data_IF_041520130950
#
_entry.id   IF_041520130950
#
_cell.length_a   1.000
_cell.length_b   1.000
_cell.length_c   1.000
_cell.angle_alpha   90.00
_cell.angle_beta   90.00
_cell.angle_gamma   90.00
#
_symmetry.space_group_name_H-M   'P 1'
#
loop_
_entity.id
_entity.type
_entity.pdbx_description
1 polymer ?
#
# COMPACT_ATOMS: atom_id res chain seq x y z
N UNK A 1 -23.84 -21.58 -15.51
CA UNK A 1 -23.50 -20.90 -16.57
C UNK A 1 -24.14 -19.79 -17.26
N UNK A 2 -25.56 -19.50 -17.43
CA UNK A 2 -26.17 -18.38 -17.86
C UNK A 2 -26.23 -17.10 -17.09
N UNK A 3 -26.12 -17.38 -15.76
CA UNK A 3 -25.58 -16.26 -14.81
C UNK A 3 -24.54 -15.64 -15.06
N UNK A 4 -23.28 -16.22 -15.43
CA UNK A 4 -22.26 -15.81 -15.50
C UNK A 4 -22.29 -15.12 -16.73
N UNK A 5 -22.88 -14.91 -17.52
CA UNK A 5 -22.67 -14.13 -19.10
C UNK A 5 -23.61 -12.89 -18.56
N UNK A 6 -24.48 -12.86 -17.40
CA UNK A 6 -24.85 -11.51 -17.31
C UNK A 6 -24.12 -10.60 -16.71
N UNK A 7 -23.10 -11.00 -16.00
CA UNK A 7 -21.76 -10.16 -14.93
C UNK A 7 -21.27 -9.69 -15.93
N UNK A 8 -20.28 -10.37 -17.03
CA UNK A 8 -19.24 -10.03 -17.87
C UNK A 8 -20.24 -9.42 -19.05
N UNK A 9 -21.67 -9.48 -19.09
CA UNK A 9 -22.34 -7.65 -19.91
C UNK A 9 -22.56 -6.92 -19.16
N UNK A 10 -22.52 -6.80 -18.11
CA UNK A 10 -22.61 -5.53 -17.49
C UNK A 10 -21.34 -4.81 -17.25
N UNK A 11 -20.33 -5.47 -17.57
CA UNK A 11 -19.16 -4.76 -17.66
C UNK A 11 -18.52 -3.98 -19.19
N UNK A 12 -19.28 -4.99 -19.80
CA UNK A 12 -18.94 -4.67 -21.44
C UNK A 12 -20.01 -3.48 -21.71
N UNK A 13 -20.87 -3.12 -21.42
CA UNK A 13 -21.70 -2.40 -21.39
C UNK A 13 -21.27 -0.49 -21.40
N UNK A 14 -20.11 -0.94 -20.17
CA UNK A 14 -19.48 0.48 -19.95
C UNK A 14 -19.26 0.95 -21.00
N UNK A 15 -18.88 0.58 -22.13
CA UNK A 15 -18.06 0.80 -23.01
C UNK A 15 -18.41 1.04 -24.20
N UNK A 16 -19.97 1.01 -24.18
CA UNK A 16 -20.90 1.85 -25.51
C UNK A 16 -20.79 2.73 -25.75
N UNK A 17 -20.63 3.47 -26.87
CA UNK A 17 -21.14 5.21 -27.06
C UNK A 17 -22.33 5.56 -27.02
N UNK A 18 -22.95 6.42 -26.08
CA UNK A 18 -24.36 7.14 -26.29
C UNK A 18 -24.81 7.84 -27.74
N UNK A 19 -24.95 6.87 -28.33
CA UNK A 19 -25.86 6.67 -29.76
C UNK A 19 -26.87 6.24 -30.01
N UNK A 20 -27.70 5.92 -28.96
CA UNK A 20 -29.17 5.62 -29.57
C UNK A 20 -30.58 6.49 -29.12
N UNK A 21 -30.53 7.37 -30.58
CA UNK A 21 -31.86 7.86 -30.59
C UNK A 21 -33.01 7.08 -31.08
N UNK A 22 -33.66 6.80 -30.53
CA UNK A 22 -35.08 6.60 -31.35
C UNK A 22 -35.75 4.68 -31.64
N UNK A 23 -36.04 3.94 -31.27
CA UNK A 23 -36.80 2.69 -31.53
C UNK A 23 -37.39 2.71 -30.56
N UNK A 24 -38.77 2.16 -30.58
CA UNK A 24 -40.03 1.25 -29.67
C UNK A 24 -39.99 1.78 -28.22
N UNK A 25 -41.73 1.89 -27.83
CA UNK A 25 -41.70 1.93 -27.03
C UNK A 25 -41.31 0.31 -25.76
N UNK A 26 -41.68 -0.58 -26.53
CA UNK A 26 -40.70 -2.07 -25.83
C UNK A 26 -39.50 -2.04 -25.44
N UNK A 27 -38.48 -1.30 -26.30
CA UNK A 27 -37.44 -1.15 -26.03
C UNK A 27 -37.21 -0.64 -24.83
N UNK A 28 -37.92 0.60 -24.85
CA UNK A 28 -38.24 2.05 -23.72
C UNK A 28 -37.94 1.47 -22.33
N UNK A 29 -39.11 0.57 -22.53
CA UNK A 29 -39.37 -0.22 -21.02
C UNK A 29 -38.16 -1.27 -20.83
N UNK A 30 -37.53 -1.83 -21.45
CA UNK A 30 -36.53 -2.59 -21.21
C UNK A 30 -35.30 -2.03 -20.76
N UNK A 31 -35.47 -0.70 -21.60
CA UNK A 31 -34.07 -0.06 -21.67
C UNK A 31 -34.12 0.94 -20.03
N UNK A 32 -35.00 1.23 -19.84
CA UNK A 32 -35.97 2.00 -18.53
C UNK A 32 -35.53 0.50 -16.88
N UNK A 33 -35.77 -0.54 -17.03
CA UNK A 33 -35.69 -1.91 -16.04
C UNK A 33 -34.19 -1.77 -15.95
N UNK A 34 -33.45 -1.65 -16.71
CA UNK A 34 -32.13 -1.79 -16.90
C UNK A 34 -31.35 -0.84 -16.09
N UNK A 35 -31.80 0.45 -16.84
CA UNK A 35 -31.10 1.21 -16.05
C UNK A 35 -31.63 1.33 -14.70
N UNK A 36 -32.92 1.25 -14.34
CA UNK A 36 -32.90 1.15 -12.71
C UNK A 36 -32.04 -0.21 -11.93
N UNK A 37 -32.26 -1.38 -12.51
CA UNK A 37 -31.67 -2.11 -11.93
C UNK A 37 -29.86 -2.15 -11.96
N UNK A 38 -29.42 -1.02 -12.96
CA UNK A 38 -28.06 -0.30 -12.90
C UNK A 38 -28.21 0.76 -11.70
N UNK A 39 -28.89 1.68 -11.73
CA UNK A 39 -28.72 2.60 -11.22
C UNK A 39 -28.68 2.19 -9.30
N UNK A 40 -29.36 0.60 -9.18
CA UNK A 40 -29.67 0.12 -7.78
C UNK A 40 -28.32 -0.84 -7.37
N UNK A 41 -27.99 -0.87 -8.52
CA UNK A 41 -26.72 -2.10 -7.92
C UNK A 41 -25.37 -1.41 -8.32
N UNK A 42 -25.25 -0.64 -9.34
CA UNK A 42 -23.58 0.23 -9.45
C UNK A 42 -23.47 1.69 -8.86
N UNK A 43 -22.35 1.63 -8.47
CA UNK A 43 -22.26 3.66 -8.23
C UNK A 43 -21.07 3.50 -8.24
N UNK A 44 -21.33 5.24 -9.21
CA UNK A 44 -19.94 5.57 -9.64
C UNK A 44 -19.47 6.84 -9.00
N UNK A 45 -18.15 6.95 -8.33
CA UNK A 45 -17.53 7.79 -7.47
C UNK A 45 -16.33 8.02 -8.15
N UNK A 46 -16.00 9.40 -7.69
CA UNK A 46 -14.79 9.96 -8.07
C UNK A 46 -14.61 11.37 -7.67
N UNK A 47 -13.58 11.98 -7.68
CA UNK A 47 -13.02 13.11 -6.96
C UNK A 47 -11.98 13.50 -8.15
N UNK A 48 -11.84 15.16 -8.33
CA UNK A 48 -10.61 15.85 -8.77
C UNK A 48 -10.02 16.37 -8.03
N UNK A 49 -8.13 16.12 -8.17
CA UNK A 49 -7.69 16.70 -7.05
C UNK A 49 -6.60 17.46 -7.88
N UNK A 50 -6.48 18.76 -7.19
CA UNK A 50 -5.46 20.16 -7.45
C UNK A 50 -4.46 19.67 -6.30
N UNK A 51 -3.90 19.89 -6.69
CA UNK A 51 -2.30 19.54 -5.24
C UNK A 51 -1.39 20.53 -5.31
N UNK A 52 -0.97 21.63 -4.17
CA UNK A 52 0.21 22.58 -4.94
C UNK A 52 1.80 22.19 -3.53
N UNK A 53 2.99 22.22 -4.22
CA UNK A 53 3.84 21.64 -2.51
C UNK A 53 4.55 22.97 -3.26
N UNK A 54 5.48 22.83 -1.85
CA UNK A 54 6.56 23.95 -1.69
C UNK A 54 7.14 23.25 -0.99
N UNK A 55 8.91 22.78 -0.94
CA UNK A 55 9.51 22.14 -0.67
C UNK A 55 10.75 23.29 -0.18
N UNK A 56 11.58 23.51 1.21
CA UNK A 56 12.38 24.58 0.81
C UNK A 56 13.77 23.45 0.48
N UNK A 57 13.87 22.25 0.43
CA UNK A 57 14.93 21.99 0.35
C UNK A 57 14.87 20.46 -0.74
N UNK A 58 15.53 19.74 -1.26
CA UNK A 58 15.56 18.66 -2.17
C UNK A 58 15.31 17.44 -1.15
N UNK A 59 14.25 16.77 -1.20
CA UNK A 59 13.59 15.54 -0.76
C UNK A 59 14.58 14.17 -1.37
N UNK A 60 14.42 13.14 -1.02
CA UNK A 60 14.13 11.56 -1.38
C UNK A 60 12.64 11.24 -1.47
N UNK A 61 12.28 11.09 -2.61
CA UNK A 61 11.19 10.66 -3.30
C UNK A 61 10.72 9.61 -3.34
N UNK A 62 9.64 8.75 -4.00
CA UNK A 62 9.31 7.64 -4.10
C UNK A 62 8.11 8.05 -5.40
N UNK A 63 7.43 7.09 -5.72
CA UNK A 63 6.56 6.98 -6.75
C UNK A 63 6.27 7.64 -7.44
N UNK A 64 7.82 8.11 -8.37
CA UNK A 64 7.54 8.51 -9.70
C UNK A 64 7.46 9.90 -8.85
N UNK A 65 8.47 10.85 -7.42
CA UNK A 65 8.51 11.80 -7.01
C UNK A 65 7.04 12.40 -6.90
N UNK A 66 5.79 11.26 -6.28
CA UNK A 66 4.15 12.03 -5.82
C UNK A 66 4.63 12.13 -4.68
N UNK A 67 5.97 11.46 -3.64
CA UNK A 67 6.05 11.20 -2.57
C UNK A 67 7.44 11.56 -2.11
N UNK A 68 7.51 12.65 -0.93
CA UNK A 68 8.30 13.15 -0.41
C UNK A 68 8.96 11.92 1.08
N UNK A 69 9.80 11.98 1.18
CA UNK A 69 10.33 11.38 2.63
C UNK A 69 10.72 11.89 3.48
N UNK A 70 11.90 11.57 3.18
CA UNK A 70 12.94 13.13 3.84
C UNK A 70 13.63 13.91 3.58
N UNK A 71 14.48 14.66 3.90
CA UNK A 71 15.00 16.20 3.33
C UNK A 71 16.28 15.34 2.92
N UNK A 72 17.38 15.66 1.80
CA UNK A 72 18.22 14.96 1.58
C UNK A 72 19.59 15.60 2.61
N UNK A 73 20.62 15.25 2.76
CA UNK A 73 21.31 15.11 3.51
C UNK A 73 21.68 16.41 3.08
N UNK A 74 22.77 17.16 3.88
CA UNK A 74 23.71 18.33 3.47
C UNK A 74 25.23 18.08 2.89
N UNK A 75 24.93 18.58 1.41
CA UNK A 75 25.98 17.94 0.21
C UNK A 75 27.14 19.48 0.33
N UNK A 76 28.06 19.69 0.96
CA UNK A 76 29.24 20.91 0.55
C UNK A 76 29.36 20.77 -0.78
N UNK A 77 29.69 21.87 -0.96
CA UNK A 77 30.35 22.33 -2.76
C UNK A 77 32.31 21.97 -1.97
N UNK A 78 33.00 22.24 -2.83
CA UNK A 78 34.06 21.76 -3.11
C UNK A 78 34.96 22.43 -1.91
N UNK A 79 34.71 23.87 -1.95
CA UNK A 79 35.14 25.01 -0.92
C UNK A 79 34.11 24.95 0.51
N UNK A 80 33.39 24.41 0.75
CA UNK A 80 32.42 24.36 1.71
C UNK A 80 31.77 25.05 2.22
N UNK A 81 31.17 26.12 1.06
CA UNK A 81 30.21 27.91 1.03
C UNK A 81 29.00 27.51 0.93
N UNK A 82 29.10 26.18 0.18
CA UNK A 82 27.09 25.94 -0.22
C UNK A 82 26.84 24.60 -0.30
N UNK A 83 25.37 24.60 0.62
CA UNK A 83 24.99 23.07 0.54
C UNK A 83 23.98 22.86 -0.75
N UNK A 84 24.65 21.89 -2.02
CA UNK A 84 23.93 22.13 -3.31
C UNK A 84 22.67 20.87 -2.69
N UNK A 85 22.25 20.51 -1.70
CA UNK A 85 21.09 20.24 -1.80
C UNK A 85 20.58 20.98 -1.20
N UNK A 86 20.14 21.93 -0.75
CA UNK A 86 19.33 23.56 -0.16
C UNK A 86 18.95 24.12 -0.91
N UNK A 87 18.21 23.48 -2.08
CA UNK A 87 17.47 23.56 -3.22
C UNK A 87 16.02 23.71 -3.07
N UNK A 88 15.25 24.78 -3.08
CA UNK A 88 13.70 24.86 -2.81
C UNK A 88 13.06 24.80 -4.44
N UNK A 89 12.09 24.27 -3.63
CA UNK A 89 11.64 23.06 -5.26
C UNK A 89 9.90 23.58 -5.03
N UNK A 90 9.06 24.02 -6.15
CA UNK A 90 7.92 23.72 -6.21
C UNK A 90 7.12 22.88 -7.00
N UNK A 91 6.16 22.81 -7.28
CA UNK A 91 5.12 21.70 -7.64
C UNK A 91 3.48 21.66 -7.82
N UNK A 92 3.16 21.86 -8.94
CA UNK A 92 1.55 21.85 -9.23
C UNK A 92 1.22 20.40 -9.87
N UNK A 93 0.41 19.55 -9.44
CA UNK A 93 -0.15 18.56 -9.68
C UNK A 93 -1.82 18.07 -9.94
N UNK A 94 -2.20 17.64 -10.95
CA UNK A 94 -3.78 17.52 -10.65
C UNK A 94 -4.00 15.76 -11.12
N UNK A 95 -2.82 15.25 -11.36
CA UNK A 95 -2.14 13.79 -10.74
C UNK A 95 -3.22 13.13 -9.71
N UNK A 96 -3.43 12.10 -9.76
CA UNK A 96 -4.10 11.88 -8.74
C UNK A 96 -5.75 12.01 -8.37
N UNK A 97 -6.01 12.53 -9.26
CA UNK A 97 -7.69 12.43 -9.48
C UNK A 97 -8.16 11.12 -9.89
N UNK A 98 -9.10 11.10 -8.71
CA UNK A 98 -9.81 9.15 -8.93
C UNK A 98 -11.41 8.93 -9.64
N UNK A 99 -11.20 7.63 -10.34
CA UNK A 99 -12.48 7.37 -10.39
C UNK A 99 -12.72 5.95 -9.83
N UNK A 100 -13.68 5.86 -9.40
CA UNK A 100 -14.32 4.03 -8.85
C UNK A 100 -15.55 3.76 -9.28
N UNK A 101 -15.87 2.28 -9.28
CA UNK A 101 -16.79 1.38 -9.03
C UNK A 101 -17.20 0.45 -8.26
N UNK A 102 -18.27 0.67 -7.64
CA UNK A 102 -19.04 -0.30 -6.97
C UNK A 102 -19.85 -0.79 -7.05
N UNK A 103 -19.79 -1.73 -6.98
CA UNK A 103 -20.83 -2.96 -7.68
C UNK A 103 -21.56 -3.92 -6.35
N UNK A 104 -22.64 -3.45 -6.19
CA UNK A 104 -23.25 -4.20 -4.65
C UNK A 104 -24.76 -4.71 -4.77
N UNK A 105 -25.13 -5.42 -4.13
CA UNK A 105 -26.81 -6.05 -4.08
C UNK A 105 -26.55 -7.78 -5.17
N UNK A 106 -25.75 -8.23 -5.24
CA UNK A 106 -26.00 -9.26 -6.14
C UNK A 106 -26.03 -10.61 -5.16
N UNK A 107 -26.89 -11.14 -5.24
CA UNK A 107 -26.96 -12.33 -4.56
C UNK A 107 -26.65 -13.95 -5.21
N UNK A 108 -26.24 -15.05 -5.12
CA UNK A 108 -26.43 -16.09 -5.68
C UNK A 108 -26.67 -17.08 -4.82
N UNK A 109 -27.58 -17.43 -4.27
CA UNK A 109 -27.58 -18.60 -3.08
C UNK A 109 -27.75 -18.04 -1.96
N UNK A 110 -26.34 -18.43 -1.39
CA UNK A 110 -26.71 -17.71 -0.04
C UNK A 110 -25.07 -16.77 0.36
N UNK A 111 -24.72 -16.76 -1.18
CA UNK A 111 -23.16 -15.27 -1.11
C UNK A 111 -23.86 -14.84 -1.29
N UNK A 112 -23.81 -13.50 -1.01
CA UNK A 112 -23.66 -11.69 -1.67
C UNK A 112 -22.54 -11.80 -1.99
N UNK A 113 -22.53 -11.04 -3.69
CA UNK A 113 -21.53 -10.63 -4.09
C UNK A 113 -21.11 -9.06 -4.32
N UNK A 114 -20.29 -8.64 -4.30
CA UNK A 114 -19.97 -7.33 -4.51
C UNK A 114 -18.64 -7.12 -4.86
N UNK A 115 -18.41 -6.11 -6.05
CA UNK A 115 -16.81 -6.06 -6.65
C UNK A 115 -16.45 -4.39 -6.36
N UNK A 116 -15.27 -4.25 -6.99
CA UNK A 116 -14.71 -2.57 -6.81
C UNK A 116 -13.67 -2.95 -7.75
N UNK A 117 -13.80 -1.48 -8.61
CA UNK A 117 -12.69 -1.21 -9.74
C UNK A 117 -12.20 0.40 -9.84
N UNK A 118 -10.92 0.75 -9.09
CA UNK A 118 -10.37 1.93 -8.91
C UNK A 118 -9.40 2.39 -9.73
N UNK A 119 -9.02 3.21 -10.14
CA UNK A 119 -8.16 3.59 -10.68
C UNK A 119 -8.19 4.64 -11.23
N UNK A 120 -6.84 5.67 -10.97
CA UNK A 120 -6.05 7.09 -10.58
C UNK A 120 -5.37 7.00 -11.82
N UNK A 121 -5.23 8.98 -12.20
CA UNK A 121 -4.18 9.16 -12.95
C UNK A 121 -2.83 9.32 -13.07
N UNK A 122 -1.63 8.25 -13.43
CA UNK A 122 -0.43 8.75 -13.01
C UNK A 122 0.99 8.92 -13.55
N UNK A 123 2.15 10.06 -13.29
CA UNK A 123 2.90 10.01 -14.23
C UNK A 123 4.48 10.23 -13.37
N UNK A 124 5.39 9.30 -13.54
CA UNK A 124 6.28 10.22 -12.64
C UNK A 124 6.84 11.63 -13.24
N UNK A 125 6.64 12.62 -12.12
CA UNK A 125 7.23 13.35 -12.44
C UNK A 125 8.15 13.70 -13.64
N UNK A 126 9.43 13.36 -14.04
CA UNK A 126 10.31 13.69 -14.69
C UNK A 126 10.01 13.07 -16.34
N UNK A 127 8.52 12.55 -16.14
CA UNK A 127 8.04 11.55 -17.78
C UNK A 127 7.07 12.16 -18.02
N UNK A 128 7.07 13.42 -17.72
CA UNK A 128 5.73 14.15 -18.04
C UNK A 128 6.02 14.53 -19.60
N UNK A 129 5.72 13.75 -20.48
CA UNK A 129 5.83 13.79 -21.93
C UNK A 129 4.30 14.57 -22.51
N UNK A 130 3.20 15.56 -21.48
CA UNK A 130 2.20 15.83 -21.81
C UNK A 130 1.38 14.62 -21.73
N UNK A 131 2.05 13.31 -21.38
CA UNK A 131 0.53 12.16 -20.88
C UNK A 131 1.04 11.92 -19.63
N UNK A 132 -0.61 11.59 -19.13
CA UNK A 132 -0.77 10.60 -17.67
C UNK A 132 -1.34 9.43 -17.90
N UNK A 133 -0.82 8.48 -17.09
CA UNK A 133 -1.17 6.79 -17.19
C UNK A 133 -2.01 6.82 -16.48
N UNK A 134 -3.47 5.79 -16.99
CA UNK A 134 -4.50 5.57 -16.51
C UNK A 134 -4.11 4.02 -15.67
N UNK A 135 -3.63 4.30 -14.00
CA UNK A 135 -3.56 3.07 -13.30
C UNK A 135 -4.34 2.49 -12.22
N UNK A 136 -4.37 1.30 -12.69
CA UNK A 136 -5.10 0.45 -11.94
C UNK A 136 -4.82 0.28 -10.30
N UNK A 137 -6.20 0.96 -9.23
CA UNK A 137 -5.23 0.93 -7.93
C UNK A 137 -5.80 -0.17 -7.11
N UNK A 138 -7.47 -0.74 -7.11
CA UNK A 138 -7.90 -1.96 -6.81
C UNK A 138 -8.78 -2.78 -8.13
N UNK A 139 -8.66 -3.86 -7.62
CA UNK A 139 -9.45 -4.65 -8.53
C UNK A 139 -10.06 -5.72 -7.95
N UNK A 140 -11.21 -5.92 -7.58
CA UNK A 140 -11.49 -7.30 -6.67
C UNK A 140 -12.97 -7.73 -6.29
N UNK A 141 -13.01 -8.79 -5.65
CA UNK A 141 -14.42 -9.29 -5.90
C UNK A 141 -14.38 -9.48 -4.66
N UNK A 142 -15.53 -9.52 -3.80
CA UNK A 142 -15.57 -9.88 -1.99
C UNK A 142 -17.31 -10.47 -2.48
N UNK A 143 -17.02 -12.11 -1.88
CA UNK A 143 -17.88 -12.81 -1.67
C UNK A 143 -18.64 -12.40 -0.09
N UNK A 144 -19.47 -12.82 0.56
CA UNK A 144 -19.95 -12.76 1.58
C UNK A 144 -20.76 -14.17 2.17
N UNK A 145 -20.76 -14.17 3.50
CA UNK A 145 -21.71 -15.02 3.80
C UNK A 145 -22.41 -14.31 5.08
N UNK A 146 -23.48 -14.34 5.79
CA UNK A 146 -23.91 -14.10 6.98
C UNK A 146 -24.63 -15.14 7.80
N UNK A 147 -24.51 -15.54 9.01
CA UNK A 147 -24.84 -16.73 9.96
C UNK A 147 -25.56 -15.66 10.42
N UNK A 148 -26.18 -16.05 11.81
CA UNK A 148 -26.73 -15.63 12.84
C UNK A 148 -25.72 -15.06 13.91
N UNK A 149 -25.05 -15.40 13.94
CA UNK A 149 -23.95 -14.81 14.62
C UNK A 149 -22.77 -14.48 14.39
N UNK A 150 -22.16 -14.57 12.83
CA UNK A 150 -20.78 -14.84 12.03
C UNK A 150 -21.00 -13.56 10.91
N UNK A 151 -20.22 -13.38 10.74
CA UNK A 151 -20.61 -12.85 9.17
C UNK A 151 -18.90 -13.01 8.47
N UNK A 152 -18.64 -13.38 7.42
CA UNK A 152 -17.68 -13.74 6.95
C UNK A 152 -17.75 -13.27 5.68
N UNK A 153 -16.24 -13.00 4.82
CA UNK A 153 -16.04 -12.59 3.89
C UNK A 153 -15.04 -12.89 3.08
N UNK A 154 -14.55 -13.30 1.61
CA UNK A 154 -13.30 -13.70 0.85
C UNK A 154 -13.61 -12.58 -0.15
N UNK A 155 -12.52 -11.77 -0.24
CA UNK A 155 -12.42 -10.95 -1.11
C UNK A 155 -10.80 -11.19 -1.87
N UNK A 156 -10.92 -11.27 -3.00
CA UNK A 156 -10.03 -11.77 -3.81
C UNK A 156 -9.75 -10.88 -5.17
N UNK A 157 -8.28 -10.34 -5.52
CA UNK A 157 -8.20 -9.31 -6.44
C UNK A 157 -7.32 -8.95 -6.07
N UNK A 158 -6.77 -7.11 -6.24
CA UNK A 158 -5.93 -5.93 -6.08
C UNK A 158 -6.93 -5.09 -5.18
N UNK A 159 -6.11 -5.13 -3.91
CA UNK A 159 -6.65 -4.49 -3.03
C UNK A 159 -5.66 -3.53 -1.94
N UNK A 160 -5.82 -2.95 -1.23
CA UNK A 160 -5.04 -2.18 -0.20
C UNK A 160 -4.64 -3.83 0.33
N UNK A 161 -3.21 -3.88 1.12
CA UNK A 161 -2.68 -4.87 2.03
C UNK A 161 -3.14 -4.83 3.51
N UNK A 162 -3.80 -5.63 4.23
CA UNK A 162 -4.37 -5.72 5.37
C UNK A 162 -3.19 -4.32 6.23
N UNK A 163 -2.12 -4.42 6.61
CA UNK A 163 -1.83 -3.45 7.59
C UNK A 163 -1.31 -1.88 6.91
N UNK A 164 -1.52 -2.06 5.24
CA UNK A 164 -2.15 -0.65 4.73
C UNK A 164 -3.51 0.22 4.63
N UNK A 165 -4.29 -0.66 5.26
CA UNK A 165 -6.08 -0.11 5.01
C UNK A 165 -6.12 1.06 5.83
N UNK A 166 -5.60 0.84 6.87
CA UNK A 166 -6.42 2.10 8.06
C UNK A 166 -5.06 3.20 7.73
N UNK A 167 -5.10 4.37 7.08
CA UNK A 167 -4.39 5.26 6.74
C UNK A 167 -4.85 6.84 8.39
N UNK A 168 -3.44 7.20 8.33
CA UNK A 168 -3.76 8.71 8.92
C UNK A 168 -4.71 10.03 7.93
N UNK A 169 -5.65 10.76 9.04
CA UNK A 169 -6.50 11.93 8.17
C UNK A 169 -5.37 13.08 7.53
N UNK A 170 -4.26 12.91 7.27
CA UNK A 170 -3.30 13.91 6.58
C UNK A 170 -3.79 14.02 4.77
N UNK A 171 -3.88 15.58 4.69
CA UNK A 171 -3.90 16.31 3.65
C UNK A 171 -3.08 15.79 2.33
N UNK A 172 -2.13 15.49 2.84
CA UNK A 172 -1.06 15.38 1.14
C UNK A 172 -1.47 13.87 0.71
N UNK A 173 -0.46 14.30 -0.50
CA UNK A 173 -0.13 12.93 -1.07
C UNK A 173 0.43 11.85 -0.47
N UNK A 174 1.66 11.91 0.18
CA UNK A 174 2.20 11.48 0.81
C UNK A 174 1.48 10.28 2.11
N UNK A 175 0.26 10.65 2.51
CA UNK A 175 -0.38 9.75 3.17
C UNK A 175 -0.12 9.07 4.22
N UNK A 176 0.78 9.38 4.94
CA UNK A 176 1.83 9.54 6.18
C UNK A 176 2.90 8.50 5.88
N UNK A 177 3.26 8.05 4.32
CA UNK A 177 4.69 7.27 4.92
C UNK A 177 5.73 8.08 4.40
N UNK A 178 6.70 7.65 4.93
CA UNK A 178 7.00 5.79 5.20
C UNK A 178 6.61 5.79 6.54
N UNK A 179 5.91 6.38 7.76
CA UNK A 179 5.92 6.17 8.85
C UNK A 179 4.53 4.84 9.20
N UNK A 180 4.11 4.54 8.01
CA UNK A 180 2.78 3.12 7.90
C UNK A 180 3.48 2.52 6.76
N UNK A 181 3.34 1.02 6.66
CA UNK A 181 2.66 0.67 5.21
C UNK A 181 1.96 0.92 4.30
N UNK A 182 2.02 0.66 2.94
CA UNK A 182 1.66 1.55 2.29
C UNK A 182 1.78 0.58 0.72
N UNK A 183 1.14 -0.19 0.55
CA UNK A 183 0.87 -1.34 -0.60
C UNK A 183 -0.29 -1.14 -1.01
N UNK A 184 -0.85 -1.74 -2.48
CA UNK A 184 -1.71 -2.43 -2.76
C UNK A 184 -1.27 -3.49 -3.85
N UNK A 185 -1.83 -4.48 -3.52
CA UNK A 185 -1.27 -5.98 -3.82
C UNK A 185 -2.33 -6.68 -4.38
N UNK A 186 -2.24 -7.82 -4.92
CA UNK A 186 -3.13 -9.18 -5.41
C UNK A 186 -3.38 -9.94 -4.32
N UNK A 187 -4.26 -10.02 -3.55
CA UNK A 187 -4.73 -10.77 -2.30
C UNK A 187 -5.79 -12.01 -2.08
N UNK A 188 -6.03 -13.12 -1.72
CA UNK A 188 -7.10 -13.41 -1.17
C UNK A 188 -7.06 -13.01 0.32
N UNK A 189 -8.00 -12.30 0.64
CA UNK A 189 -8.35 -12.44 2.24
C UNK A 189 -9.67 -12.19 2.87
N UNK A 190 -9.71 -13.69 3.70
CA UNK A 190 -10.65 -14.06 4.51
C UNK A 190 -10.83 -13.10 5.80
N UNK A 191 -12.01 -12.86 6.08
CA UNK A 191 -12.64 -11.70 6.87
C UNK A 191 -13.86 -12.84 8.12
N UNK A 192 -13.36 -12.89 9.22
CA UNK A 192 -14.73 -13.19 10.23
C UNK A 192 -15.16 -12.35 11.28
N UNK A 193 -16.54 -11.99 11.29
CA UNK A 193 -16.63 -10.99 12.33
C UNK A 193 -17.76 -11.99 13.61
N UNK A 194 -17.52 -12.02 14.51
CA UNK A 194 -18.30 -13.03 15.53
C UNK A 194 -18.75 -12.07 16.60
N UNK A 195 -20.12 -12.07 16.31
CA UNK A 195 -20.84 -10.59 17.00
C UNK A 195 -20.81 -9.27 16.80
N UNK A 196 -20.41 -8.74 17.37
CA UNK A 196 -20.29 -6.93 16.63
C UNK A 196 -18.80 -6.47 17.49
N UNK A 197 -18.47 -7.53 18.07
CA UNK A 197 -16.98 -6.89 18.79
C UNK A 197 -15.76 -7.06 18.39
N UNK A 198 -15.25 -8.94 17.83
CA UNK A 198 -14.53 -9.09 17.35
C UNK A 198 -14.48 -9.94 16.48
N UNK A 199 -13.05 -9.80 15.59
CA UNK A 199 -13.31 -10.01 14.37
C UNK A 199 -11.22 -10.86 13.89
N UNK A 200 -11.19 -11.82 12.70
CA UNK A 200 -10.47 -12.81 12.57
C UNK A 200 -10.35 -12.03 10.97
N UNK A 201 -9.27 -11.77 10.66
CA UNK A 201 -8.59 -11.71 9.23
C UNK A 201 -7.22 -12.73 8.92
N UNK A 202 -7.17 -13.38 7.99
CA UNK A 202 -6.43 -14.18 7.07
C UNK A 202 -5.93 -13.57 5.76
N UNK A 203 -5.09 -13.62 5.52
CA UNK A 203 -4.88 -13.31 3.68
C UNK A 203 -3.37 -13.65 3.28
N UNK A 204 -3.29 -14.28 2.12
CA UNK A 204 -2.46 -14.85 1.48
C UNK A 204 -2.05 -13.50 0.38
N UNK A 205 -0.91 -13.09 -0.15
CA UNK A 205 -0.85 -11.94 -0.47
C UNK A 205 0.34 -12.06 -1.46
N UNK A 206 0.34 -11.51 -2.54
CA UNK A 206 1.41 -11.40 -3.47
C UNK A 206 2.04 -9.81 -3.65
N UNK A 207 3.18 -9.87 -3.85
CA UNK A 207 4.36 -8.32 -3.99
C UNK A 207 3.50 -7.62 -5.31
N UNK A 208 3.66 -6.43 -5.76
CA UNK A 208 3.18 -5.67 -6.68
C UNK A 208 3.62 -4.86 -6.92
N UNK A 209 2.37 -3.63 -5.72
CA UNK A 209 3.16 -2.36 -5.84
C UNK A 209 4.62 -2.21 -5.80
N UNK A 210 4.76 -2.55 -4.12
CA UNK A 210 6.79 -2.42 -3.92
C UNK A 210 6.82 -3.85 -3.91
N UNK A 211 8.26 -3.94 -4.21
CA UNK A 211 8.74 -5.48 -4.62
C UNK A 211 9.97 -5.21 -3.93
N UNK A 212 10.14 -6.84 -3.15
CA UNK A 212 11.67 -6.68 -2.45
C UNK A 212 12.53 -6.55 -2.93
N UNK A 213 13.54 -6.13 -2.53
CA UNK A 213 15.53 -6.41 -3.39
C UNK A 213 16.16 -7.36 -3.27
N UNK A 214 16.76 -7.31 -4.29
CA UNK A 214 17.62 -8.64 -3.78
C UNK A 214 18.83 -8.41 -4.65
N UNK A 215 20.05 -9.26 -5.02
CA UNK A 215 21.12 -9.66 -5.92
C UNK A 215 20.87 -8.98 -7.60
N UNK A 216 19.19 -9.19 -7.75
CA UNK A 216 19.39 -8.23 -9.38
C UNK A 216 18.66 -7.38 -9.18
N UNK A 217 18.97 -6.24 -8.00
CA UNK A 217 17.71 -5.58 -8.22
C UNK A 217 16.07 -5.60 -7.54
N UNK A 218 15.42 -4.75 -8.01
CA UNK A 218 13.97 -5.01 -7.55
C UNK A 218 13.25 -5.72 -8.56
N UNK A 219 12.34 -7.02 -8.03
CA UNK A 219 11.94 -7.68 -8.75
C UNK A 219 10.94 -8.90 -7.55
N UNK A 220 9.36 -8.84 -8.18
CA UNK A 220 9.09 -10.02 -7.83
C UNK A 220 8.78 -11.23 -8.02
N UNK A 221 9.84 -11.59 -8.59
CA UNK A 221 11.14 -12.82 -8.85
C UNK A 221 11.58 -13.69 -7.57
N UNK A 222 12.05 -13.07 -6.79
CA UNK A 222 12.10 -13.81 -5.57
C UNK A 222 10.74 -14.21 -4.41
N UNK A 223 10.11 -13.30 -4.65
CA UNK A 223 8.71 -14.64 -4.33
C UNK A 223 8.11 -15.37 -5.30
N UNK A 224 8.31 -14.96 -6.55
CA UNK A 224 7.81 -15.46 -7.77
C UNK A 224 8.57 -17.25 -7.60
N UNK A 225 9.67 -17.41 -7.21
CA UNK A 225 10.77 -18.71 -7.83
C UNK A 225 10.84 -19.07 -5.76
N UNK A 226 10.26 -18.13 -5.31
CA UNK A 226 10.09 -18.84 -3.58
C UNK A 226 8.50 -19.47 -3.70
N UNK A 227 8.01 -19.26 -4.55
CA UNK A 227 6.19 -20.29 -4.29
C UNK A 227 5.77 -19.92 -3.09
N UNK A 228 5.64 -18.80 -2.32
CA UNK A 228 5.02 -18.66 -1.34
C UNK A 228 4.83 -17.63 -1.18
N UNK A 229 3.65 -17.19 -0.94
CA UNK A 229 2.45 -16.67 -1.00
C UNK A 229 3.41 -15.66 0.96
N UNK A 230 3.40 -14.52 0.91
CA UNK A 230 3.14 -13.73 2.20
C UNK A 230 1.81 -13.86 3.25
N UNK A 231 1.73 -13.89 4.30
CA UNK A 231 0.50 -14.27 4.95
C UNK A 231 0.41 -13.31 5.93
N UNK A 232 -0.90 -12.76 6.07
CA UNK A 232 -1.47 -11.96 7.15
C UNK A 232 -2.03 -12.96 7.99
N UNK A 233 -2.12 -12.36 9.41
CA UNK A 233 -2.75 -12.55 10.15
C UNK A 233 -3.23 -11.84 11.44
N UNK A 234 -4.51 -11.53 11.40
CA UNK A 234 -5.27 -10.32 12.39
C UNK A 234 -6.25 -10.46 13.10
N UNK A 235 -6.20 -10.28 14.63
CA UNK A 235 -7.94 -10.06 15.43
C UNK A 235 -7.59 -8.97 15.13
N UNK A 236 -9.07 -8.16 15.25
CA UNK A 236 -9.49 -7.35 15.40
C UNK A 236 -11.01 -7.01 16.38
N UNK A 237 -10.98 -5.60 17.21
CA UNK A 237 -11.85 -5.37 18.24
C UNK A 237 -12.76 -4.08 17.93
N UNK A 238 -13.82 -4.14 17.44
CA UNK A 238 -14.89 -2.87 17.48
C UNK A 238 -15.99 -2.37 18.82
N UNK A 239 -15.34 -1.62 19.32
CA UNK A 239 -16.30 -1.35 21.08
C UNK A 239 -16.77 0.17 21.12
N UNK A 240 -17.57 0.53 21.43
CA UNK A 240 -18.23 2.18 21.58
C UNK A 240 -17.29 3.08 20.97
N UNK A 241 -16.84 3.12 19.69
CA UNK A 241 -16.14 4.13 19.06
C UNK A 241 -14.14 3.87 18.91
N UNK A 242 -14.19 2.68 20.13
CA UNK A 242 -13.01 2.18 19.70
C UNK A 242 -12.80 1.19 18.43
N UNK A 243 -11.82 0.90 17.71
CA UNK A 243 -11.31 -0.53 16.73
C UNK A 243 -10.09 -0.22 16.85
N UNK A 244 -9.48 -1.25 17.33
CA UNK A 244 -8.05 -1.91 17.27
C UNK A 244 -8.15 -3.14 16.88
N UNK A 245 -6.52 -3.31 16.42
CA UNK A 245 -6.11 -4.57 15.24
C UNK A 245 -4.87 -4.74 15.89
N UNK A 246 -4.70 -5.93 15.78
CA UNK A 246 -3.12 -6.83 16.18
C UNK A 246 -3.13 -7.47 15.21
N UNK A 247 -1.80 -7.92 14.45
CA UNK A 247 -1.52 -8.71 13.24
C UNK A 247 -0.21 -8.62 13.16
N UNK A 248 -0.22 -10.20 12.74
CA UNK A 248 1.64 -10.95 12.00
C UNK A 248 1.58 -11.06 10.64
N UNK A 249 2.46 -10.31 10.19
CA UNK A 249 2.96 -10.41 8.84
C UNK A 249 4.23 -11.41 8.34
N UNK A 250 3.77 -12.46 8.03
CA UNK A 250 5.32 -13.51 7.36
C UNK A 250 5.49 -13.56 6.15
N UNK A 251 6.62 -12.70 5.65
CA UNK A 251 6.49 -13.00 4.04
C UNK A 251 8.12 -13.64 3.89
N UNK A 252 8.06 -14.60 3.02
CA UNK A 252 8.84 -15.24 2.82
C UNK A 252 9.59 -15.66 1.02
N UNK A 253 11.23 -14.44 0.33
CA UNK A 253 11.31 -14.84 -0.44
C UNK A 253 12.70 -15.66 -1.15
N UNK A 254 13.06 -16.00 -2.06
CA UNK A 254 13.99 -16.46 -2.61
C UNK A 254 15.00 -15.99 -3.12
N UNK A 255 16.11 -15.05 -2.52
CA UNK A 255 16.60 -13.59 -3.65
C UNK A 255 17.29 -14.33 -4.41
N UNK A 256 17.83 -15.74 -4.78
CA UNK A 256 18.37 -16.38 -6.04
C UNK A 256 18.36 -18.11 -6.43
N UNK A 257 18.45 -18.66 -7.17
CA UNK A 257 18.14 -19.48 -7.80
C UNK A 257 19.18 -20.59 -8.10
N UNK A 258 20.46 -19.72 -8.49
CA UNK A 258 21.79 -20.06 -8.57
C UNK A 258 22.87 -20.03 -7.42
N UNK A 259 23.82 -20.71 -7.40
CA UNK A 259 25.30 -20.30 -6.39
C UNK A 259 25.81 -21.04 -7.21
N UNK A 260 27.70 -20.47 -6.93
CA UNK A 260 28.50 -21.66 -7.43
C UNK A 260 28.91 -22.21 -6.00
N UNK A 261 29.88 -23.09 -5.93
CA UNK A 261 30.56 -24.12 -5.26
C UNK A 261 31.77 -24.68 -5.91
N UNK A 262 32.69 -24.85 -4.72
CA UNK A 262 34.25 -25.36 -5.42
C UNK A 262 33.93 -26.89 -5.51
N UNK A 263 34.27 -27.42 -6.78
CA UNK A 263 34.24 -28.91 -6.98
C UNK A 263 35.52 -29.34 -7.37
N UNK A 264 35.60 -30.16 -7.83
CA UNK A 264 36.47 -31.54 -8.44
C UNK A 264 35.84 -32.38 -9.82
N UNK A 265 36.30 -31.58 -11.08
CA UNK A 265 35.44 -32.39 -12.35
C UNK A 265 36.68 -32.91 -13.41
N UNK A 266 36.41 -33.78 -13.63
CA UNK A 266 37.38 -34.36 -14.20
C UNK A 266 38.87 -34.16 -13.62
N UNK A 267 39.02 -34.74 -12.20
CA UNK A 267 40.49 -34.34 -11.64
C UNK A 267 40.98 -32.83 -11.47
N UNK A 268 40.25 -31.56 -12.07
CA UNK A 268 40.59 -30.17 -11.50
C UNK A 268 39.71 -29.31 -10.21
N UNK A 269 39.74 -29.22 -10.03
CA UNK A 269 39.16 -27.80 -8.86
C UNK A 269 38.63 -26.72 -9.55
N UNK A 270 37.40 -26.71 -10.01
CA UNK A 270 36.81 -25.65 -10.76
C UNK A 270 35.38 -25.18 -10.02
N UNK A 271 35.30 -23.71 -10.16
CA UNK A 271 33.83 -23.32 -9.86
C UNK A 271 33.18 -24.08 -10.79
N UNK A 272 31.95 -24.37 -9.80
CA UNK A 272 30.43 -24.72 -10.75
C UNK A 272 28.98 -24.01 -10.45
N UNK A 273 28.52 -23.94 -11.19
CA UNK A 273 27.08 -23.63 -11.10
C UNK A 273 26.14 -24.26 -10.46
N UNK A 274 25.66 -24.24 -9.61
CA UNK A 274 24.77 -24.69 -8.60
C UNK A 274 23.02 -24.41 -8.25
N UNK A 275 22.26 -24.98 -8.31
CA UNK A 275 20.70 -24.71 -7.83
C UNK A 275 20.98 -24.48 -6.50
N UNK A 276 20.21 -23.44 -5.52
CA UNK A 276 20.10 -23.10 -4.66
C UNK A 276 18.80 -23.25 -4.20
N UNK A 277 18.52 -22.76 -2.73
CA UNK A 277 17.05 -22.53 -2.28
C UNK A 277 17.41 -22.33 -1.21
N UNK A 278 18.39 -21.34 -0.70
CA UNK A 278 18.41 -20.17 0.40
C UNK A 278 17.07 -19.40 0.54
N UNK A 279 16.60 -19.08 1.45
CA UNK A 279 15.82 -18.19 1.77
C UNK A 279 15.82 -17.26 2.97
N UNK A 280 15.08 -16.03 3.05
CA UNK A 280 15.20 -15.05 3.93
C UNK A 280 13.10 -14.90 4.42
N UNK A 281 12.80 -15.46 5.73
CA UNK A 281 11.60 -15.10 6.06
C UNK A 281 11.56 -14.38 6.91
N UNK A 282 10.99 -13.45 6.81
CA UNK A 282 10.50 -12.49 8.23
C UNK A 282 9.30 -12.55 8.71
N UNK A 283 9.28 -11.56 9.84
CA UNK A 283 7.81 -11.75 10.72
C UNK A 283 7.95 -10.15 11.19
N UNK A 284 6.59 -9.19 10.99
CA UNK A 284 6.69 -7.87 11.18
C UNK A 284 5.21 -8.28 11.89
N UNK A 285 5.17 -7.88 12.87
CA UNK A 285 4.13 -7.49 14.24
C UNK A 285 3.61 -6.56 13.49
N UNK A 286 2.45 -5.53 13.79
CA UNK A 286 1.47 -5.02 13.46
C UNK A 286 0.42 -4.48 14.59
N UNK A 287 0.74 -3.36 14.94
CA UNK A 287 -0.78 -2.70 15.72
C UNK A 287 -1.36 -1.75 15.17
N UNK A 288 -2.74 -1.60 15.11
CA UNK A 288 -3.27 -0.11 15.23
C UNK A 288 -4.44 -0.20 16.17
N UNK A 289 -4.55 1.54 16.06
CA UNK A 289 -5.87 1.58 17.64
C UNK A 289 -6.43 3.12 16.72
N UNK A 290 -7.80 2.81 16.60
CA UNK A 290 -8.75 3.85 16.48
C UNK A 290 -9.55 4.20 17.64
N UNK A 291 -9.96 5.70 17.85
CA UNK A 291 -10.96 5.99 18.81
C UNK A 291 -11.87 7.10 18.15
N UNK A 292 -13.71 7.16 17.78
CA UNK A 292 -13.73 7.98 17.71
C UNK A 292 -15.01 8.55 18.55
N UNK A 293 -15.09 9.88 18.72
CA UNK A 293 -16.19 10.35 19.84
C UNK A 293 -16.86 11.94 19.15
N UNK A 294 -17.20 12.65 20.06
CA UNK A 294 -17.60 13.73 19.40
C UNK A 294 -17.92 14.22 21.45
N UNK A 295 -17.18 15.64 20.90
CA UNK A 295 -17.25 16.71 22.27
C UNK A 295 -18.37 17.51 21.95
N UNK A 296 -19.51 17.46 22.48
CA UNK A 296 -20.80 18.15 22.18
C UNK A 296 -21.42 17.61 20.65
N UNK A 297 -21.26 18.75 19.32
CA UNK A 297 -21.71 18.19 18.29
C UNK A 297 -20.25 18.09 17.77
N UNK A 298 -19.17 18.42 17.99
CA UNK A 298 -17.61 18.27 17.18
C UNK A 298 -17.19 17.18 17.51
N UNK A 299 -16.86 16.25 15.74
CA UNK A 299 -16.48 15.21 15.68
C UNK A 299 -14.50 15.04 16.34
N UNK A 300 -14.38 14.50 17.08
CA UNK A 300 -12.89 13.95 17.16
C UNK A 300 -12.75 12.16 17.01
N UNK A 301 -11.19 12.05 16.38
CA UNK A 301 -10.63 11.24 15.94
C UNK A 301 -9.29 10.70 16.29
N UNK A 302 -8.69 9.83 17.23
CA UNK A 302 -7.38 9.45 17.17
C UNK A 302 -7.19 8.04 16.42
N UNK A 303 -5.83 8.26 15.53
CA UNK A 303 -5.92 6.88 15.13
C UNK A 303 -4.15 6.62 15.72
N UNK A 304 -3.82 5.61 15.86
CA UNK A 304 -2.49 5.06 16.02
C UNK A 304 -2.18 3.82 15.06
N UNK A 305 -0.86 3.81 14.58
CA UNK A 305 -0.33 2.25 13.78
C UNK A 305 1.40 2.40 14.29
N UNK A 306 1.36 1.50 14.41
CA UNK A 306 3.13 0.62 14.79
C UNK A 306 3.83 -0.31 14.31
N UNK A 307 4.63 -0.72 13.47
CA UNK A 307 4.96 -1.91 12.88
C UNK A 307 6.30 -2.01 13.40
N UNK A 308 6.57 -3.08 13.76
CA UNK A 308 7.95 -3.59 13.67
C UNK A 308 8.65 -4.56 12.63
N UNK A 309 9.12 -3.87 11.88
CA UNK A 309 8.97 -4.82 10.50
C UNK A 309 10.44 -5.43 10.42
N UNK A 310 10.31 -5.85 9.82
CA UNK A 310 11.89 -6.77 9.29
C UNK A 310 11.51 -7.18 7.83
N UNK A 311 13.02 -6.28 7.49
CA UNK A 311 12.48 -6.11 5.73
C UNK A 311 11.44 -5.69 5.44
N UNK A 312 10.62 -4.73 5.64
CA UNK A 312 9.66 -3.93 5.33
C UNK A 312 9.72 -3.49 3.86
N UNK A 313 10.19 -3.56 2.80
CA UNK A 313 10.38 -2.63 1.94
C UNK A 313 9.51 -2.94 0.68
N UNK A 314 8.83 -4.14 0.77
CA UNK A 314 7.67 -4.44 0.07
C UNK A 314 6.25 -4.00 0.26
N UNK A 315 6.04 -3.13 1.62
CA UNK A 315 4.70 -2.49 2.29
C UNK A 315 5.82 -1.10 2.25
N UNK A 316 6.58 -0.97 1.18
CA UNK A 316 6.99 0.49 1.37
C UNK A 316 7.59 1.23 3.00
N UNK A 317 7.67 0.44 3.57
CA UNK A 317 8.76 0.57 5.03
C UNK A 317 10.83 0.97 4.95
N UNK A 318 10.89 1.64 5.37
CA UNK A 318 12.43 1.30 5.51
C UNK A 318 12.20 -0.14 5.95
N UNK A 319 13.86 -0.50 5.05
CA UNK A 319 14.35 -1.66 5.15
C UNK A 319 14.90 -2.48 4.18
N UNK A 320 15.12 -4.04 4.01
CA UNK A 320 15.81 -4.85 3.11
C UNK A 320 16.53 -6.02 4.12
N UNK A 321 17.25 -6.23 3.37
CA UNK A 321 18.72 -7.75 3.93
C UNK A 321 19.53 -7.62 3.36
N UNK A 322 20.65 -8.51 3.99
CA UNK A 322 21.86 -8.42 4.23
C UNK A 322 22.45 -10.01 3.83
N UNK A 323 23.23 -10.39 3.13
CA UNK A 323 24.09 -11.52 3.16
C UNK A 323 24.76 -11.46 4.42
N UNK A 324 24.78 -12.50 5.23
CA UNK A 324 25.39 -12.75 7.21
C UNK A 324 26.50 -13.59 6.51
N UNK A 325 26.24 -14.82 5.69
CA UNK A 325 27.55 -15.36 5.30
C UNK A 325 27.35 -16.50 4.39
N UNK A 326 28.35 -16.86 3.20
CA UNK A 326 28.28 -18.01 2.70
C UNK A 326 28.75 -19.62 3.40
N UNK A 327 27.95 -20.42 2.34
CA UNK A 327 28.44 -21.61 2.84
C UNK A 327 29.05 -22.18 1.67
N UNK A 328 29.74 -23.10 2.24
CA UNK A 328 30.61 -24.34 1.20
C UNK A 328 29.57 -24.88 -0.17
N UNK A 329 28.54 -24.99 0.16
CA UNK A 329 27.38 -25.49 -0.71
C UNK A 329 26.73 -24.85 -2.47
N UNK A 330 27.57 -23.22 -1.39
CA UNK A 330 27.01 -22.28 -2.42
C UNK A 330 25.94 -21.65 -2.18
N UNK A 331 25.14 -21.90 -1.25
CA UNK A 331 24.03 -21.24 -0.62
C UNK A 331 24.35 -19.59 0.98
N UNK A 332 23.67 -19.04 0.40
CA UNK A 332 23.67 -17.92 1.65
C UNK A 332 23.10 -17.53 2.70
N UNK A 333 23.26 -17.39 3.59
CA UNK A 333 22.09 -17.22 4.89
C UNK A 333 22.34 -15.81 4.76
N UNK A 334 20.87 -15.19 5.10
CA UNK A 334 20.66 -13.73 4.85
C UNK A 334 20.20 -13.10 6.63
N UNK A 335 20.09 -12.08 7.02
CA UNK A 335 19.57 -11.18 7.61
C UNK A 335 19.44 -9.70 7.90
N UNK A 336 17.77 -9.88 7.88
CA UNK A 336 16.78 -9.01 7.52
C UNK A 336 17.75 -7.83 8.33
N UNK A 337 17.00 -6.08 8.02
CA UNK A 337 16.94 -5.05 8.73
C UNK A 337 15.94 -5.15 9.34
N UNK A 338 15.60 -4.48 10.86
CA UNK A 338 14.89 -4.24 11.99
C UNK A 338 14.52 -3.17 12.00
N UNK A 339 13.42 -2.43 11.88
CA UNK A 339 12.76 -1.01 11.62
C UNK A 339 11.55 -1.10 12.69
N UNK A 340 11.05 -0.11 13.81
CA UNK A 340 9.94 0.32 14.46
C UNK A 340 9.53 1.59 12.94
N UNK A 341 8.38 1.71 12.68
CA UNK A 341 7.60 2.91 11.93
C UNK A 341 5.98 2.91 12.83
N UNK A 342 6.08 3.63 13.06
CA UNK A 342 4.72 4.36 13.93
C UNK A 342 4.45 5.42 13.58
N UNK A 343 3.18 5.97 13.49
CA UNK A 343 2.64 7.76 13.79
C UNK A 343 1.10 7.11 14.42
N UNK A 344 0.97 8.66 14.87
CA UNK A 344 -0.72 9.27 15.22
C UNK A 344 -0.77 10.30 14.86
N UNK A 345 -2.64 10.15 14.42
CA UNK A 345 -2.92 11.19 13.81
C UNK A 345 -4.58 11.73 14.59
N UNK A 346 -4.18 13.16 15.24
CA UNK A 346 -5.73 13.37 15.71
C UNK A 346 -6.31 14.51 14.74
N UNK A 347 -7.61 14.37 14.80
CA UNK A 347 -8.45 15.01 13.82
C UNK A 347 -10.24 15.72 14.30
N UNK A 348 -9.91 16.50 14.68
CA UNK A 348 -11.33 17.63 15.11
C UNK A 348 -11.75 18.29 14.60
N UNK A 349 -13.18 18.52 14.37
CA UNK A 349 -14.45 19.06 13.29
C UNK A 349 -14.62 17.93 12.73
N UNK A 350 -15.37 19.09 11.66
CA UNK A 350 -16.47 18.40 10.30
C UNK A 350 -16.26 19.59 9.25
N UNK A 351 -16.53 21.02 9.22
CA UNK A 351 -16.95 21.73 8.10
C UNK A 351 -15.51 22.58 8.03
N UNK A 352 -15.05 22.55 9.50
CA UNK A 352 -13.40 23.57 9.94
C UNK A 352 -13.08 22.12 10.51
N UNK A 353 -11.94 21.52 10.05
CA UNK A 353 -11.51 20.17 10.45
C UNK A 353 -9.82 20.54 10.77
N UNK A 354 -9.46 20.37 11.86
CA UNK A 354 -8.18 20.55 12.04
C UNK A 354 -7.31 19.07 12.11
N UNK A 355 -5.99 18.49 11.87
CA UNK A 355 -5.79 17.75 12.11
C UNK A 355 -4.12 17.73 12.00
N UNK A 356 -3.40 16.51 13.17
CA UNK A 356 -2.38 16.75 13.49
C UNK A 356 -1.49 15.54 13.05
N UNK A 357 -0.74 15.54 12.19
CA UNK A 357 -0.25 14.13 12.41
C UNK A 357 1.16 13.99 12.82
N UNK A 358 1.58 13.10 13.84
CA UNK A 358 3.37 12.93 14.23
C UNK A 358 3.80 11.70 13.69
N UNK A 359 4.92 11.42 13.10
CA UNK A 359 5.51 9.83 12.93
C UNK A 359 7.08 9.67 13.42
N UNK A 360 7.67 8.27 13.13
CA UNK A 360 8.54 8.46 14.09
C UNK A 360 8.52 6.87 13.31
N UNK A 361 10.33 6.85 12.74
CA UNK A 361 10.71 5.61 11.95
C UNK A 361 11.90 5.56 13.22
N UNK A 362 12.67 4.17 13.52
CA UNK A 362 13.75 3.92 13.98
C UNK A 362 14.20 2.78 13.37
N UNK A 363 15.85 2.60 13.11
CA UNK A 363 16.61 1.44 12.45
C UNK A 363 16.98 0.99 13.55
N UNK A 364 17.11 -0.32 13.68
CA UNK A 364 17.88 -0.91 14.81
C UNK A 364 19.15 -1.95 14.36
N UNK A 365 19.49 -1.42 12.40
CA UNK A 365 20.07 -2.46 11.76
C UNK A 365 19.86 -3.74 11.32
N UNK A 366 20.41 -4.72 11.00
CA UNK A 366 20.45 -6.25 11.21
C UNK A 366 20.73 -7.00 12.62
N UNK A 367 19.78 -7.93 12.31
CA UNK A 367 20.25 -8.98 13.61
C UNK A 367 21.33 -9.37 13.65
N UNK A 368 21.88 -9.86 12.80
CA UNK A 368 23.71 -10.43 12.73
C UNK A 368 24.12 -9.52 11.77
N UNK A 369 25.62 -10.04 11.86
CA UNK A 369 26.84 -9.41 11.17
C UNK A 369 26.22 -9.57 9.66
N UNK A 370 26.82 -8.62 8.97
CA UNK A 370 26.78 -8.86 7.40
C UNK A 370 28.28 -9.24 6.59
N UNK A 371 28.41 -9.87 5.84
CA UNK A 371 29.57 -10.03 5.10
C UNK A 371 30.09 -8.51 4.43
N UNK A 372 29.05 -8.15 3.66
CA UNK A 372 29.58 -6.24 2.98
C UNK A 372 28.67 -5.61 3.20
N UNK A 373 28.88 -4.46 2.44
CA UNK A 373 27.52 -3.33 2.64
C UNK A 373 27.30 -3.43 1.03
N UNK A 374 27.75 -3.99 0.37
CA UNK A 374 27.89 -4.23 -1.32
C UNK A 374 26.42 -5.72 -1.21
N UNK A 375 26.38 -6.21 0.38
CA UNK A 375 25.54 -7.61 -0.04
C UNK A 375 23.95 -7.29 1.14
N UNK A 376 23.99 -5.81 0.67
CA UNK A 376 23.28 -5.12 1.67
C UNK A 376 22.09 -4.53 0.67
N UNK A 377 21.11 -5.68 0.24
CA UNK A 377 19.71 -4.83 -0.55
C UNK A 377 18.57 -4.19 0.04
N UNK A 378 18.35 -3.04 -0.58
CA UNK A 378 17.93 -2.16 -0.09
C UNK A 378 16.21 -1.77 -1.49
N UNK A 379 15.20 -1.35 -1.33
CA UNK A 379 14.67 -0.52 -1.93
C UNK A 379 14.61 0.43 -1.99
N UNK A 380 14.20 0.72 -3.21
CA UNK A 380 14.22 2.55 -4.19
C UNK A 380 13.48 2.98 -2.90
N UNK A 381 12.83 2.91 -2.02
CA UNK A 381 12.00 3.81 -1.21
C UNK A 381 12.61 3.44 0.58
N UNK A 382 13.84 2.83 0.62
CA UNK A 382 14.66 2.37 1.82
C UNK A 382 15.37 3.54 1.60
N UNK A 383 15.74 3.35 3.26
CA UNK A 383 17.28 4.26 3.19
C UNK A 383 18.07 4.09 4.16
N UNK A 384 19.46 3.34 3.63
CA UNK A 384 20.56 2.67 4.22
C UNK A 384 21.10 3.17 4.98
N UNK A 385 21.24 4.21 5.19
CA UNK A 385 22.38 5.44 5.97
C UNK A 385 21.32 5.94 7.40
N UNK A 386 19.78 5.38 7.35
CA UNK A 386 18.90 6.07 7.97
C UNK A 386 18.93 5.61 9.73
N UNK A 387 19.12 6.43 10.77
CA UNK A 387 19.26 5.97 12.16
C UNK A 387 17.98 6.17 12.52
N UNK A 388 16.89 7.50 12.11
CA UNK A 388 16.05 7.44 13.04
C UNK A 388 15.32 8.95 12.04
N UNK A 389 13.91 8.98 12.02
CA UNK A 389 13.21 9.68 11.13
C UNK A 389 11.87 10.24 11.68
N UNK A 390 11.90 11.65 11.82
CA UNK A 390 10.39 12.41 12.57
C UNK A 390 9.49 12.90 11.33
N UNK A 391 8.20 13.14 11.80
CA UNK A 391 7.72 13.72 10.82
C UNK A 391 6.78 14.61 12.24
N UNK A 392 6.16 15.88 11.66
CA UNK A 392 5.38 16.44 11.76
C UNK A 392 4.30 17.58 11.18
N UNK A 393 2.96 16.82 11.22
CA UNK A 393 1.91 17.74 10.40
C UNK A 393 0.90 18.02 10.45
N UNK A 394 0.56 19.29 10.94
CA UNK A 394 -0.28 20.05 10.77
C UNK A 394 -0.84 20.54 9.84
N UNK A 395 -2.70 19.85 9.93
CA UNK A 395 -3.19 20.70 8.53
C UNK A 395 -4.69 21.19 8.75
N UNK A 396 -4.63 22.13 7.88
CA UNK A 396 -6.54 22.47 8.17
C UNK A 396 -6.98 22.33 7.16
N UNK A 397 -8.49 21.85 6.78
CA UNK A 397 -9.00 22.10 5.60
C UNK A 397 -10.83 22.29 6.30
N UNK A 398 -11.55 22.75 4.76
CA UNK A 398 -12.69 23.28 5.18
C UNK A 398 -13.08 22.73 4.37
N UNK A 399 -14.22 22.13 4.49
CA UNK A 399 -15.33 21.34 3.70
C UNK A 399 -16.50 21.44 3.44
N UNK A 400 -16.79 21.84 2.44
CA UNK A 400 -18.03 22.34 1.73
C UNK A 400 -18.97 21.48 0.89
N UNK A 401 -19.77 20.52 1.55
CA UNK A 401 -20.53 19.65 0.71
C UNK A 401 -19.39 18.43 0.06
N UNK A 402 -19.23 19.04 -1.57
CA UNK A 402 -17.91 17.56 -1.88
C UNK A 402 -16.99 18.52 -1.93
N UNK A 403 -16.93 19.62 -1.98
CA UNK A 403 -15.54 20.64 -1.94
C UNK A 403 -14.86 20.36 -0.91
N UNK A 404 -13.58 20.25 -0.92
CA UNK A 404 -12.65 20.06 0.41
C UNK A 404 -11.67 21.59 -0.09
N UNK A 405 -11.11 22.35 0.49
CA UNK A 405 -9.88 22.91 0.12
C UNK A 405 -8.88 22.90 1.74
N UNK A 406 -7.64 23.04 1.57
CA UNK A 406 -6.79 22.32 2.69
C UNK A 406 -5.30 23.15 2.36
N UNK A 407 -5.02 23.70 3.90
CA UNK A 407 -3.54 23.91 3.81
C UNK A 407 -2.79 22.81 4.92
N UNK A 408 -1.74 22.33 4.75
CA UNK A 408 -0.96 21.54 5.92
C UNK A 408 0.94 21.67 5.50
N UNK A 409 1.52 22.03 6.46
CA UNK A 409 2.61 22.33 6.99
C UNK A 409 3.56 20.63 7.30
N UNK A 410 4.37 20.51 6.87
CA UNK A 410 5.22 19.09 6.94
C UNK A 410 6.50 19.99 7.14
N UNK A 411 7.08 19.32 8.33
CA UNK A 411 8.27 19.20 9.22
C UNK A 411 9.03 17.61 8.86
N UNK A 412 9.95 17.82 8.59
CA UNK A 412 10.78 16.17 8.34
C UNK A 412 11.91 15.94 8.66
N UNK A 413 12.28 15.45 9.27
CA UNK A 413 13.83 15.37 9.47
C UNK A 413 14.47 13.68 10.11
#
# INVERSE_FOLDING_TARGET
>A
MKNLTNILSAAAILLLPLSLQAADKEKSSKAEAVKEHLESHVQVHGFIRNYFAFDTRQSVSGTGDLFYYVPKDVAMNEDGTEDLNAQSQFRFLALTSRLWVDVNGYRIANTDIAAKIEADFYCGLTDLGGTAQFRLRQAYVTLGWQQEKTRESLKIGQAWHPMAADMPDVFSLNTGAPFGPFSRTPVAQFDASFGKHFGLTAAAIWEMQYRSAGPEGISANYMKYGCTPEFYFGVNVNAGGFLGRLGLDVHSIKPRITGTTVRTVDGFTQDVHVKVSDRITTISPFFYAQYKTKFGKVPFSVKAKTVYAQAGEHVSLNGGYAVSSVNEDGSWNYTPTRNSSTWVSLSVGSRFQGVLFGGYVKNFGTKDDILSTESLYFSKNSFKNMNQMWRLTPSFMYNLGKFTVGLEYEVTS
#
